data_IF_489254454452
#
_entry.id   IF_489254454452
#
_cell.length_a   1.000
_cell.length_b   1.000
_cell.length_c   1.000
_cell.angle_alpha   90.00
_cell.angle_beta   90.00
_cell.angle_gamma   90.00
#
_symmetry.space_group_name_H-M   'P 1'
#
loop_
_entity.id
_entity.type
_entity.pdbx_description
1 polymer ?
#
# COMPACT_ATOMS: atom_id res chain seq x y z
N UNK A 1 30.98 13.50 -15.19
CA UNK A 1 30.99 13.80 -14.01
C UNK A 1 29.99 14.04 -13.11
N UNK A 2 28.91 14.57 -13.80
CA UNK A 2 27.31 14.66 -13.53
C UNK A 2 26.21 13.42 -13.34
N UNK A 3 26.43 12.35 -14.13
CA UNK A 3 25.97 11.16 -13.43
C UNK A 3 25.98 10.50 -12.30
N UNK A 4 27.69 10.51 -11.70
CA UNK A 4 27.59 10.24 -10.37
C UNK A 4 26.80 10.58 -9.54
N UNK A 5 27.03 12.55 -10.19
CA UNK A 5 26.13 13.42 -8.82
C UNK A 5 24.58 13.19 -8.74
N UNK A 6 23.81 12.79 -9.86
CA UNK A 6 22.80 12.40 -10.12
C UNK A 6 22.07 11.10 -9.27
N UNK A 7 23.13 10.16 -9.78
CA UNK A 7 23.05 8.54 -8.87
C UNK A 7 23.02 8.38 -7.20
N UNK A 8 23.85 9.83 -6.83
CA UNK A 8 24.23 9.92 -5.64
C UNK A 8 23.13 11.17 -5.23
N UNK A 9 22.38 11.82 -5.73
CA UNK A 9 21.28 12.32 -5.19
C UNK A 9 20.27 11.46 -5.24
N UNK A 10 19.78 10.21 -6.35
CA UNK A 10 18.58 9.46 -6.39
C UNK A 10 18.71 8.14 -5.26
N UNK A 11 20.28 8.07 -4.58
CA UNK A 11 20.59 6.97 -3.53
C UNK A 11 20.10 7.65 -2.17
N UNK A 12 20.36 9.16 -2.34
CA UNK A 12 19.73 9.83 -1.39
C UNK A 12 18.39 10.18 -0.68
N UNK A 13 17.91 10.17 -1.86
CA UNK A 13 16.56 10.44 -1.64
C UNK A 13 15.61 9.05 -1.38
N UNK A 14 16.08 7.89 -1.88
CA UNK A 14 15.65 6.32 -1.59
C UNK A 14 15.84 6.41 -0.52
N UNK A 15 17.33 6.70 0.55
CA UNK A 15 17.52 6.49 1.72
C UNK A 15 16.64 6.84 2.31
N UNK A 16 16.48 8.51 2.51
CA UNK A 16 15.42 9.29 3.19
C UNK A 16 13.97 8.55 3.22
N UNK A 17 13.34 7.72 2.12
CA UNK A 17 12.25 7.11 2.12
C UNK A 17 12.57 5.99 3.00
N UNK A 18 13.78 4.82 2.38
CA UNK A 18 13.70 4.24 3.81
C UNK A 18 13.63 4.29 5.46
N UNK A 19 14.26 5.43 5.39
CA UNK A 19 14.94 6.09 7.21
C UNK A 19 13.25 6.51 7.73
N UNK A 20 12.51 7.13 6.40
CA UNK A 20 11.08 7.69 6.84
C UNK A 20 10.10 6.08 7.00
N UNK A 21 10.03 4.93 6.22
CA UNK A 21 9.38 4.10 6.56
C UNK A 21 9.93 3.23 8.14
N UNK A 22 11.45 3.65 8.33
CA UNK A 22 11.29 2.98 9.28
C UNK A 22 11.48 4.00 10.73
N UNK A 23 11.15 4.59 10.75
CA UNK A 23 10.84 5.85 11.82
C UNK A 23 8.95 5.43 11.89
N UNK A 24 8.22 5.71 11.01
CA UNK A 24 7.08 5.13 10.87
C UNK A 24 6.57 4.02 11.82
N UNK A 25 7.19 2.59 11.54
CA UNK A 25 7.28 1.43 11.56
C UNK A 25 7.46 1.52 13.18
N UNK A 26 8.52 2.39 13.54
CA UNK A 26 8.68 2.60 15.16
C UNK A 26 8.04 3.07 16.11
N UNK A 27 7.51 3.79 15.82
CA UNK A 27 6.51 5.23 15.98
C UNK A 27 5.13 4.55 16.19
N UNK A 28 4.80 4.12 14.62
CA UNK A 28 3.08 2.84 14.83
C UNK A 28 3.82 1.85 16.11
N UNK A 29 4.83 1.19 15.81
CA UNK A 29 4.93 -0.39 16.69
C UNK A 29 4.91 0.10 18.04
N UNK A 30 5.31 1.43 18.32
CA UNK A 30 5.20 1.66 19.59
C UNK A 30 3.84 2.44 20.65
N UNK A 31 2.93 2.63 19.88
CA UNK A 31 1.70 3.41 19.83
C UNK A 31 0.91 2.48 19.62
N UNK A 32 1.20 1.57 18.75
CA UNK A 32 -0.14 0.49 18.35
C UNK A 32 -0.08 -0.88 19.15
N UNK A 33 0.59 -0.45 20.59
CA UNK A 33 0.55 -1.70 21.06
C UNK A 33 -0.42 -2.93 21.00
N UNK A 34 -0.66 -4.09 20.55
CA UNK A 34 -1.68 -4.89 20.64
C UNK A 34 -2.55 -5.02 21.86
N UNK A 35 -3.28 -4.05 22.00
CA UNK A 35 -4.60 -5.01 22.76
C UNK A 35 -5.57 -6.11 22.77
N UNK A 36 -5.36 -7.21 22.99
CA UNK A 36 -6.33 -8.76 23.43
C UNK A 36 -7.41 -8.40 22.61
N UNK A 37 -8.05 -6.76 23.10
CA UNK A 37 -9.61 -7.16 23.15
C UNK A 37 -10.25 -6.34 21.47
N UNK A 38 -8.92 -5.81 21.11
CA UNK A 38 -9.46 -5.69 19.62
C UNK A 38 -8.94 -5.67 18.70
N UNK A 39 -8.62 -7.22 18.97
CA UNK A 39 -7.80 -7.78 17.97
C UNK A 39 -6.34 -7.02 17.16
N UNK A 40 -5.83 -5.80 17.18
CA UNK A 40 -4.47 -5.04 16.43
C UNK A 40 -5.73 -4.29 15.50
N UNK A 41 -6.59 -3.87 15.56
CA UNK A 41 -7.19 -3.80 14.45
C UNK A 41 -6.90 -2.07 14.14
N UNK A 42 -6.78 -1.72 15.22
CA UNK A 42 -7.01 -0.34 14.96
C UNK A 42 -4.84 0.06 14.49
N UNK A 43 -4.50 -0.72 14.87
CA UNK A 43 -2.83 -0.94 14.64
C UNK A 43 -2.48 -0.76 12.86
N UNK A 44 -3.30 -1.93 12.29
CA UNK A 44 -3.57 -2.42 11.36
C UNK A 44 -4.26 -1.11 10.06
N UNK A 45 -5.19 -0.80 10.75
CA UNK A 45 -5.64 0.57 10.29
C UNK A 45 -4.38 1.85 9.68
N UNK A 46 -3.81 1.80 11.18
CA UNK A 46 -2.83 3.34 10.76
C UNK A 46 -1.76 2.52 10.12
N UNK A 47 -1.06 1.45 10.01
CA UNK A 47 -0.54 0.66 8.97
C UNK A 47 -0.69 1.05 7.61
N UNK A 48 -1.79 0.48 7.31
CA UNK A 48 -2.45 0.59 6.07
C UNK A 48 -2.28 2.02 5.43
N UNK A 49 -2.54 3.14 6.33
CA UNK A 49 -2.52 4.14 5.79
C UNK A 49 -0.81 5.04 5.94
N UNK A 50 -0.36 4.54 6.43
CA UNK A 50 1.50 5.17 6.40
C UNK A 50 2.58 4.59 5.65
N UNK A 51 1.97 3.29 5.48
CA UNK A 51 2.61 2.74 4.00
C UNK A 51 1.85 3.24 2.71
N UNK A 52 0.68 3.17 2.43
CA UNK A 52 0.17 3.61 1.72
C UNK A 52 0.36 4.91 0.86
N UNK A 53 0.21 5.53 1.99
CA UNK A 53 0.82 7.58 1.70
C UNK A 53 2.48 7.43 1.37
N UNK A 54 3.43 7.07 2.06
CA UNK A 54 4.71 6.81 2.13
C UNK A 54 4.85 6.42 0.83
N UNK A 55 4.34 5.21 0.46
CA UNK A 55 4.94 4.15 -1.04
C UNK A 55 4.08 4.82 -2.30
N UNK A 56 2.97 5.83 -1.99
CA UNK A 56 2.36 6.45 -3.72
C UNK A 56 3.13 7.79 -3.43
N UNK A 57 3.48 8.71 -2.88
CA UNK A 57 4.17 9.76 -2.94
C UNK A 57 5.41 9.37 -3.25
N UNK A 58 6.68 8.13 -2.48
CA UNK A 58 7.87 7.73 -3.58
C UNK A 58 7.33 7.30 -4.39
N UNK A 59 6.75 6.53 -5.09
CA UNK A 59 6.42 6.26 -6.58
C UNK A 59 6.34 7.28 -7.54
N UNK A 60 4.70 8.07 -7.13
CA UNK A 60 4.68 9.45 -7.82
C UNK A 60 5.89 10.59 -8.25
N UNK A 61 6.94 10.69 -6.98
CA UNK A 61 8.37 11.14 -7.28
C UNK A 61 8.96 10.80 -8.26
N UNK A 62 9.01 9.45 -8.35
CA UNK A 62 9.43 8.78 -9.34
C UNK A 62 9.03 8.72 -11.12
N UNK A 63 7.77 8.51 -10.93
CA UNK A 63 7.17 8.73 -12.54
C UNK A 63 6.99 10.50 -12.86
N UNK A 64 7.10 11.42 -11.88
CA UNK A 64 6.96 12.69 -12.13
C UNK A 64 8.07 13.26 -12.50
N UNK A 65 9.23 13.26 -12.27
CA UNK A 65 10.24 13.56 -12.47
C UNK A 65 10.71 13.45 -14.00
N UNK A 66 10.25 11.94 -14.40
CA UNK A 66 10.79 11.59 -15.68
C UNK A 66 9.53 11.68 -17.15
N UNK A 67 9.02 12.24 -16.91
CA UNK A 67 7.52 12.86 -17.85
C UNK A 67 8.32 13.30 -18.77
N UNK A 68 8.79 14.76 -18.40
CA UNK A 68 9.80 15.07 -19.68
C UNK A 68 10.41 14.45 -20.41
N UNK A 69 11.33 13.43 -19.51
CA UNK A 69 12.11 12.88 -20.67
C UNK A 69 11.65 11.85 -21.53
N UNK A 70 10.56 11.25 -20.98
CA UNK A 70 9.78 10.05 -21.64
C UNK A 70 8.90 10.90 -22.54
N UNK A 71 8.64 12.34 -22.50
CA UNK A 71 8.07 12.80 -23.72
C UNK A 71 9.16 13.60 -24.81
N UNK A 72 10.48 13.38 -24.73
CA UNK A 72 11.12 13.59 -25.47
C UNK A 72 11.74 12.35 -25.90
N UNK A 73 11.75 11.30 -25.42
CA UNK A 73 12.20 9.97 -25.95
C UNK A 73 10.90 9.22 -26.72
N UNK A 74 9.88 9.70 -26.54
CA UNK A 74 8.48 8.86 -27.31
C UNK A 74 8.78 9.67 -28.59
N UNK A 75 8.98 11.15 -28.77
CA UNK A 75 9.55 12.01 -30.09
C UNK A 75 10.78 11.02 -30.73
N UNK A 76 11.36 10.48 -29.92
CA UNK A 76 12.27 9.80 -30.84
C UNK A 76 12.40 8.29 -31.51
N UNK A 77 10.82 7.84 -31.74
CA UNK A 77 10.36 6.83 -31.71
C UNK A 77 10.33 5.66 -30.95
N UNK A 78 11.11 5.94 -29.50
CA UNK A 78 11.25 4.66 -28.39
C UNK A 78 9.77 4.12 -28.11
N UNK A 79 9.48 2.52 -28.10
CA UNK A 79 8.50 2.19 -27.55
C UNK A 79 7.87 2.67 -25.84
N UNK A 80 6.65 2.94 -26.35
CA UNK A 80 6.04 3.51 -25.11
C UNK A 80 6.04 2.09 -23.87
N UNK A 81 5.78 0.78 -24.08
CA UNK A 81 5.65 -0.16 -23.39
C UNK A 81 6.74 -0.85 -23.19
N UNK A 82 7.54 -0.54 -23.83
CA UNK A 82 9.31 -0.94 -23.38
C UNK A 82 9.78 -0.35 -21.91
N UNK A 83 9.50 1.04 -22.29
CA UNK A 83 9.88 2.21 -21.11
C UNK A 83 9.03 2.22 -19.71
N UNK A 84 7.59 1.83 -19.82
CA UNK A 84 6.92 1.43 -18.58
C UNK A 84 7.24 0.14 -18.31
N UNK A 85 7.68 -0.54 -19.09
CA UNK A 85 7.78 -2.39 -18.26
C UNK A 85 9.30 -2.03 -17.38
N UNK A 86 10.40 -1.40 -18.21
CA UNK A 86 11.47 -1.22 -17.21
C UNK A 86 11.14 0.06 -16.21
N UNK A 87 10.51 0.78 -15.91
CA UNK A 87 10.53 1.77 -15.19
C UNK A 87 9.41 0.54 -13.84
N UNK A 88 8.71 -0.16 -14.03
CA UNK A 88 7.55 -1.14 -13.52
C UNK A 88 8.58 -2.19 -12.87
N UNK A 89 9.33 -2.55 -13.51
CA UNK A 89 10.49 -3.45 -12.76
C UNK A 89 11.09 -2.82 -11.78
N UNK A 90 11.83 -1.90 -12.21
CA UNK A 90 12.35 -0.89 -11.05
C UNK A 90 11.98 -0.53 -9.74
N UNK A 91 10.71 0.19 -9.94
CA UNK A 91 9.40 0.22 -8.56
C UNK A 91 9.11 -1.37 -8.10
N UNK A 92 9.08 -2.52 -8.73
CA UNK A 92 8.71 -3.51 -8.20
C UNK A 92 9.76 -4.09 -6.84
N UNK A 93 11.42 -3.75 -7.25
CA UNK A 93 12.25 -4.10 -6.41
C UNK A 93 12.09 -3.09 -5.16
N UNK A 94 11.92 -1.93 -5.24
CA UNK A 94 11.47 -1.14 -4.53
C UNK A 94 9.93 -1.46 -3.31
N UNK A 95 9.34 -1.89 -4.26
CA UNK A 95 7.85 -2.59 -3.61
C UNK A 95 7.82 -3.89 -2.90
N UNK A 96 8.99 -4.94 -2.74
CA UNK A 96 9.24 -5.51 -2.28
C UNK A 96 9.92 -5.49 -0.81
N UNK A 97 11.38 -4.28 -0.81
CA UNK A 97 12.08 -3.76 0.72
C UNK A 97 11.05 -3.17 0.69
N UNK A 98 10.55 -1.80 0.48
CA UNK A 98 9.75 -1.12 1.55
C UNK A 98 8.83 -1.49 2.16
N UNK A 99 8.26 -2.58 2.29
CA UNK A 99 7.19 -3.23 3.40
C UNK A 99 7.97 -3.92 4.32
N UNK A 100 9.20 -4.81 4.30
CA UNK A 100 10.06 -5.59 4.43
C UNK A 100 10.84 -4.63 5.78
N UNK A 101 11.62 -3.36 5.36
CA UNK A 101 11.85 -2.36 6.36
C UNK A 101 11.30 -1.84 7.24
N UNK A 102 9.51 -1.43 6.97
CA UNK A 102 8.25 -0.96 7.33
C UNK A 102 8.57 -2.01 8.82
N UNK A 103 8.07 -3.50 8.33
CA UNK A 103 7.79 -4.45 9.05
C UNK A 103 8.66 -4.94 9.88
N UNK A 104 9.73 -4.65 9.71
CA UNK A 104 11.16 -5.45 10.69
C UNK A 104 11.12 -4.55 12.03
N UNK A 105 10.67 -2.85 11.97
CA UNK A 105 10.69 -2.13 13.09
C UNK A 105 9.43 -2.63 13.70
N UNK A 106 7.79 -2.38 13.02
CA UNK A 106 6.82 -3.05 13.30
C UNK A 106 7.05 -4.08 14.25
N UNK A 107 7.52 -5.08 13.94
CA UNK A 107 7.46 -6.24 14.52
C UNK A 107 8.70 -5.97 16.06
N UNK A 108 9.41 -5.50 15.95
CA UNK A 108 10.70 -5.06 17.35
C UNK A 108 10.07 -4.74 18.02
N UNK A 109 9.24 -3.22 18.13
CA UNK A 109 8.57 -3.05 18.76
C UNK A 109 7.12 -3.19 19.37
N UNK A 110 6.69 -3.77 18.70
CA UNK A 110 4.50 -4.04 18.80
C UNK A 110 5.01 -5.97 18.91
N UNK A 111 5.52 -6.53 19.08
CA UNK A 111 5.16 -8.77 18.55
C UNK A 111 3.85 -8.86 18.74
N UNK A 112 3.27 -8.40 17.34
CA UNK A 112 2.06 -9.02 16.76
C UNK A 112 2.10 -11.13 17.39
N UNK A 113 1.09 -11.15 17.53
CA UNK A 113 1.13 -12.83 17.45
C UNK A 113 1.15 -13.21 15.95
N UNK A 114 1.04 -12.66 14.83
CA UNK A 114 0.66 -12.81 13.42
C UNK A 114 2.01 -13.33 13.07
N UNK A 115 2.11 -14.10 12.17
CA UNK A 115 3.02 -14.89 11.29
C UNK A 115 3.88 -13.65 10.69
N UNK A 116 5.13 -13.02 10.70
CA UNK A 116 6.00 -11.83 9.63
C UNK A 116 5.44 -12.19 8.42
N UNK A 117 5.08 -13.30 7.77
CA UNK A 117 5.25 -14.11 6.43
C UNK A 117 4.04 -13.55 5.99
N UNK A 118 2.87 -13.64 6.79
CA UNK A 118 1.76 -13.87 6.46
C UNK A 118 1.46 -12.02 6.24
N UNK A 119 1.56 -11.02 7.46
CA UNK A 119 1.75 -9.52 7.34
C UNK A 119 2.63 -9.36 6.11
N UNK A 120 3.67 -9.51 5.46
CA UNK A 120 4.73 -9.23 4.64
C UNK A 120 3.60 -9.31 3.36
N UNK A 121 3.48 -10.69 2.89
CA UNK A 121 2.62 -11.11 1.43
C UNK A 121 1.09 -9.94 1.50
N UNK A 122 0.57 -9.32 2.56
CA UNK A 122 -0.59 -8.42 2.46
C UNK A 122 -0.08 -7.22 2.09
N UNK A 123 1.34 -6.92 2.60
CA UNK A 123 2.12 -5.41 2.37
C UNK A 123 2.13 -5.46 1.08
N UNK A 124 3.06 -6.17 0.51
CA UNK A 124 3.19 -6.65 -0.69
C UNK A 124 2.27 -6.07 -1.68
N UNK A 125 0.68 -6.84 -1.86
CA UNK A 125 0.02 -6.74 -2.49
C UNK A 125 -0.67 -5.17 -2.14
N UNK A 126 -0.63 -4.62 -0.88
CA UNK A 126 -1.12 -3.44 -0.66
C UNK A 126 0.06 -2.24 -1.73
N UNK A 127 1.29 -2.51 -1.12
CA UNK A 127 2.08 -1.53 -2.37
C UNK A 127 1.73 -1.74 -3.32
N UNK A 128 1.59 -3.13 -4.02
CA UNK A 128 1.67 -3.45 -5.04
C UNK A 128 0.42 -2.50 -6.24
N UNK A 129 -0.76 -2.63 -5.39
CA UNK A 129 -1.92 -1.85 -5.67
C UNK A 129 -1.76 -0.52 -5.44
N UNK A 130 -1.08 -0.03 -4.73
CA UNK A 130 -1.20 1.59 -4.26
C UNK A 130 -0.03 2.12 -5.25
N UNK A 131 0.95 1.53 -5.32
CA UNK A 131 1.97 1.99 -6.47
C UNK A 131 1.58 1.96 -8.02
N UNK A 132 0.26 1.22 -8.60
CA UNK A 132 -0.16 1.25 -9.49
C UNK A 132 -1.17 2.78 -9.63
N UNK A 133 -1.83 2.79 -8.23
CA UNK A 133 -2.37 4.15 -8.25
C UNK A 133 -2.00 5.21 -8.53
N UNK A 134 -0.63 5.58 -7.92
CA UNK A 134 0.23 6.59 -7.84
C UNK A 134 0.04 6.97 -9.48
N UNK A 135 1.25 5.96 -10.27
CA UNK A 135 1.25 5.96 -11.88
C UNK A 135 0.05 6.66 -12.39
N UNK A 136 -0.88 5.92 -12.26
CA UNK A 136 -2.51 6.74 -12.71
C UNK A 136 -2.10 8.57 -12.42
N UNK A 137 -2.03 8.64 -11.12
CA UNK A 137 -2.02 10.40 -10.80
C UNK A 137 -0.86 10.53 -11.12
N UNK A 138 -0.13 10.42 -11.81
CA UNK A 138 1.78 11.05 -11.82
C UNK A 138 1.35 11.62 -12.89
N UNK A 139 0.72 10.90 -14.38
CA UNK A 139 0.68 10.85 -15.12
C UNK A 139 -0.29 11.60 -15.25
N UNK A 140 -1.54 11.45 -14.89
CA UNK A 140 -2.79 12.54 -15.26
C UNK A 140 -2.70 14.15 -14.81
N UNK A 141 -1.74 14.12 -13.18
CA UNK A 141 -1.88 15.60 -12.74
C UNK A 141 -0.43 15.99 -12.90
N UNK A 142 -0.34 17.43 -12.62
CA UNK A 142 1.17 17.95 -12.16
C UNK A 142 1.44 17.34 -10.62
N UNK A 143 2.86 17.70 -10.62
CA UNK A 143 3.32 17.18 -9.58
C UNK A 143 3.06 17.34 -8.55
N UNK A 144 2.49 18.96 -8.23
CA UNK A 144 2.18 19.27 -7.15
C UNK A 144 0.34 18.96 -6.58
N UNK A 145 -0.78 19.19 -7.32
CA UNK A 145 -1.77 18.74 -7.46
C UNK A 145 -1.70 16.51 -7.00
N UNK A 146 -0.42 15.99 -7.49
CA UNK A 146 -0.76 14.75 -8.23
C UNK A 146 -0.47 14.16 -6.21
N UNK A 147 0.71 14.75 -5.97
CA UNK A 147 1.39 15.09 -4.72
C UNK A 147 -0.40 14.92 -3.65
N UNK A 148 -0.79 15.86 -3.69
CA UNK A 148 -2.03 16.09 -2.65
C UNK A 148 -3.06 14.84 -3.03
N UNK A 149 -3.32 14.77 -3.66
CA UNK A 149 -4.31 13.63 -4.02
C UNK A 149 -3.88 11.94 -3.79
N UNK A 150 -2.31 12.19 -3.92
CA UNK A 150 -1.95 10.94 -3.43
C UNK A 150 -1.88 10.60 -1.59
N UNK A 151 -1.97 12.01 -1.11
CA UNK A 151 -2.17 11.91 0.43
C UNK A 151 -3.31 11.73 0.81
N UNK A 152 -4.25 12.30 0.09
CA UNK A 152 -5.95 12.31 0.02
C UNK A 152 -6.44 10.94 -0.16
N UNK A 153 -6.65 10.30 -1.28
CA UNK A 153 -6.90 9.36 -1.41
C UNK A 153 -7.21 7.87 -0.57
N UNK A 154 -5.57 7.99 0.06
CA UNK A 154 -5.64 6.31 1.23
C UNK A 154 -6.31 6.77 2.16
N UNK A 155 -6.05 8.11 2.73
CA UNK A 155 -6.83 8.40 3.98
C UNK A 155 -8.62 8.05 3.89
N UNK A 156 -8.89 9.13 2.53
CA UNK A 156 -10.69 9.14 2.16
C UNK A 156 -10.52 7.75 2.27
N UNK A 157 -10.14 6.90 1.64
CA UNK A 157 -10.55 5.61 1.49
C UNK A 157 -10.53 4.50 2.58
N UNK A 158 -9.56 4.92 3.51
CA UNK A 158 -9.48 4.19 4.99
C UNK A 158 -10.50 4.12 5.66
N UNK A 159 -10.66 5.79 5.67
CA UNK A 159 -11.89 6.13 6.32
C UNK A 159 -13.50 5.50 6.11
N UNK A 160 -13.23 5.63 4.51
CA UNK A 160 -14.99 5.16 4.12
C UNK A 160 -14.89 3.63 4.44
N UNK A 161 -13.63 2.97 4.61
CA UNK A 161 -13.59 1.64 4.74
C UNK A 161 -13.93 1.34 5.97
N UNK A 162 -13.29 1.94 6.90
CA UNK A 162 -13.84 2.00 8.75
C UNK A 162 -14.89 2.38 8.90
N UNK A 163 -15.93 3.12 8.40
CA UNK A 163 -17.33 3.55 8.69
C UNK A 163 -18.73 1.76 8.59
N UNK A 164 -19.16 1.60 9.93
CA UNK A 164 -19.72 0.75 10.17
C UNK A 164 -20.65 0.69 8.72
N UNK A 165 -21.24 -0.53 8.20
CA UNK A 165 -21.62 -0.82 7.21
C UNK A 165 -23.57 -0.42 7.35
N UNK A 166 -23.03 0.92 6.57
CA UNK A 166 -24.56 1.94 6.15
C UNK A 166 -25.10 1.87 5.10
N UNK A 167 -26.19 1.19 4.79
CA UNK A 167 -27.31 0.60 4.28
C UNK A 167 -27.19 1.92 2.98
N UNK A 168 -26.67 1.21 1.49
CA UNK A 168 -26.35 2.78 0.52
C UNK A 168 -25.79 2.48 -0.25
N UNK A 169 -25.62 3.74 -1.49
CA UNK A 169 -24.66 3.98 -2.32
C UNK A 169 -23.20 3.76 -1.73
N UNK A 170 -22.80 4.09 -0.62
CA UNK A 170 -21.57 4.06 0.14
C UNK A 170 -20.93 2.15 -0.02
N UNK A 171 -21.91 1.09 0.55
CA UNK A 171 -21.54 -0.26 0.60
C UNK A 171 -20.96 -0.49 -0.77
N UNK A 172 -21.15 0.44 -2.11
CA UNK A 172 -20.85 -0.24 -3.19
C UNK A 172 -19.41 0.17 -3.51
N UNK A 173 -19.08 1.15 -2.85
CA UNK A 173 -18.13 3.16 -2.99
C UNK A 173 -16.98 1.61 -2.25
N UNK A 174 -17.67 0.91 -0.58
CA UNK A 174 -16.41 0.29 -0.02
C UNK A 174 -16.10 -0.91 -0.78
N UNK A 175 -16.69 -1.45 -1.31
CA UNK A 175 -15.78 -2.79 -2.29
C UNK A 175 -14.92 -2.53 -3.15
N UNK A 176 -15.24 -1.19 -3.93
CA UNK A 176 -14.05 -0.45 -4.72
C UNK A 176 -12.44 0.21 -4.12
N UNK A 177 -12.89 -0.14 -2.50
CA UNK A 177 -11.73 0.78 -2.07
C UNK A 177 -10.84 -0.77 -1.51
N UNK A 178 -10.09 -0.47 -2.19
CA UNK A 178 -8.35 -1.45 -1.56
C UNK A 178 -7.87 -1.74 -0.27
N UNK A 179 -8.21 -0.53 0.64
CA UNK A 179 -7.85 -0.52 2.34
C UNK A 179 -8.73 -1.16 2.68
N UNK A 180 -10.17 -1.46 2.45
CA UNK A 180 -11.04 -2.53 3.04
C UNK A 180 -10.59 -4.00 2.46
N UNK A 181 -10.20 -4.67 2.12
CA UNK A 181 -10.05 -5.63 1.36
C UNK A 181 -8.58 -6.25 1.99
N UNK A 182 -7.48 -5.06 2.38
CA UNK A 182 -6.07 -5.01 3.24
C UNK A 182 -6.57 -5.02 4.36
N UNK A 183 -7.50 -4.68 4.98
CA UNK A 183 -7.59 -4.51 6.21
C UNK A 183 -8.31 -5.69 6.67
N UNK A 184 -9.04 -5.87 6.03
CA UNK A 184 -9.68 -7.70 5.81
C UNK A 184 -8.91 -8.84 6.59
N UNK A 185 -8.21 -8.71 5.59
CA UNK A 185 -6.69 -9.68 5.10
C UNK A 185 -5.36 -9.30 6.57
N UNK A 186 -5.82 -8.64 6.55
CA UNK A 186 -5.00 -7.84 8.07
C UNK A 186 -5.43 -8.56 9.00
N UNK A 187 -6.27 -8.32 9.49
CA UNK A 187 -7.93 -9.01 10.55
C UNK A 187 -7.39 -10.77 10.38
N UNK A 188 -7.78 -11.36 8.87
CA UNK A 188 -7.95 -12.46 9.25
C UNK A 188 -6.55 -13.21 9.31
N UNK A 189 -5.32 -12.75 8.57
CA UNK A 189 -4.43 -12.95 9.10
C UNK A 189 -3.64 -13.36 10.75
N UNK A 190 -4.21 -12.02 11.44
CA UNK A 190 -4.07 -12.19 12.93
C UNK A 190 -5.17 -12.94 13.46
N UNK A 191 -6.20 -13.27 13.26
CA UNK A 191 -7.68 -14.11 13.63
C UNK A 191 -7.48 -15.48 13.41
N UNK A 192 -6.68 -15.67 12.39
CA UNK A 192 -6.46 -17.39 12.47
C UNK A 192 -5.73 -18.20 13.64
N UNK A 193 -4.44 -16.97 14.50
CA UNK A 193 -4.12 -17.59 15.51
C UNK A 193 -4.27 -17.45 16.51
N UNK A 194 -5.32 -16.87 16.82
CA UNK A 194 -6.17 -17.00 17.83
C UNK A 194 -7.28 -18.13 18.14
N UNK A 195 -6.88 -19.16 18.77
CA UNK A 195 -6.92 -20.48 19.46
C UNK A 195 -7.56 -20.13 20.77
N UNK A 196 -8.83 -21.24 21.51
CA UNK A 196 -8.90 -21.12 22.63
C UNK A 196 -9.78 -20.65 23.32
N UNK A 197 -9.96 -19.90 24.13
CA UNK A 197 -10.73 -18.95 25.09
C UNK A 197 -11.38 -17.73 24.26
N UNK A 198 -10.40 -17.42 23.14
CA UNK A 198 -10.71 -16.30 22.27
C UNK A 198 -11.40 -16.50 20.99
N UNK A 199 -11.36 -17.68 20.77
CA UNK A 199 -12.40 -18.45 19.88
C UNK A 199 -13.73 -17.98 19.40
N UNK A 200 -14.80 -17.08 20.56
CA UNK A 200 -15.66 -17.04 20.68
C UNK A 200 -15.71 -15.17 20.45
N UNK A 201 -14.84 -14.71 20.81
CA UNK A 201 -14.59 -13.62 20.90
C UNK A 201 -14.45 -12.81 19.31
N UNK A 202 -13.74 -13.95 19.42
CA UNK A 202 -13.34 -13.74 17.56
C UNK A 202 -14.30 -14.00 16.52
N UNK A 203 -15.22 -15.08 16.58
CA UNK A 203 -16.13 -14.85 15.39
C UNK A 203 -16.85 -13.86 16.19
N UNK A 204 -17.46 -13.40 16.81
CA UNK A 204 -18.32 -11.88 17.41
C UNK A 204 -17.76 -10.91 16.84
N UNK A 205 -16.19 -11.22 16.89
CA UNK A 205 -15.84 -9.54 16.07
C UNK A 205 -15.79 -9.70 14.50
N UNK A 206 -15.42 -10.85 13.82
CA UNK A 206 -15.65 -11.49 13.01
C UNK A 206 -16.57 -11.29 12.23
N UNK A 207 -17.87 -11.36 12.69
CA UNK A 207 -19.55 -11.74 12.52
C UNK A 207 -20.02 -10.25 12.59
N UNK A 208 -19.58 -9.55 13.29
CA UNK A 208 -20.02 -7.94 13.54
C UNK A 208 -19.22 -7.12 12.22
N UNK A 209 -18.02 -7.67 11.23
CA UNK A 209 -17.69 -7.05 10.51
C UNK A 209 -17.76 -7.60 9.04
N UNK A 210 -18.43 -8.81 9.16
CA UNK A 210 -19.19 -10.01 8.58
C UNK A 210 -17.59 -10.33 7.36
N UNK A 211 -16.65 -10.43 7.93
CA UNK A 211 -15.49 -11.05 7.25
C UNK A 211 -15.73 -12.47 8.08
N UNK A 212 -14.92 -13.26 6.47
CA UNK A 212 -15.08 -15.02 6.38
C UNK A 212 -13.51 -15.31 6.71
N UNK A 213 -13.37 -16.07 7.38
CA UNK A 213 -11.65 -16.45 7.41
C UNK A 213 -11.22 -17.13 6.12
N UNK A 214 -11.92 -17.67 5.43
CA UNK A 214 -11.74 -18.37 4.02
C UNK A 214 -11.48 -17.43 2.75
N UNK A 215 -11.84 -16.30 3.49
CA UNK A 215 -11.79 -15.53 2.03
C UNK A 215 -10.34 -14.14 2.54
N UNK A 216 -9.43 -14.77 2.85
CA UNK A 216 -8.20 -13.62 3.32
C UNK A 216 -7.41 -14.30 1.53
N UNK A 217 -6.94 -15.43 0.78
CA UNK A 217 -6.93 -15.56 -0.15
C UNK A 217 -7.75 -14.79 -1.35
N UNK A 218 -8.43 -14.63 -1.61
CA UNK A 218 -9.72 -13.98 -2.03
C UNK A 218 -9.36 -12.53 -2.19
N UNK A 219 -8.98 -11.59 -1.15
CA UNK A 219 -8.46 -10.32 -0.69
C UNK A 219 -6.91 -10.52 -1.03
N UNK A 220 -6.40 -11.19 -1.15
CA UNK A 220 -5.16 -10.85 -1.71
C UNK A 220 -5.08 -11.08 -3.20
N UNK A 221 -5.77 -11.74 -3.97
CA UNK A 221 -5.81 -11.96 -5.42
C UNK A 221 -6.95 -10.55 -6.12
N UNK A 222 -7.54 -10.25 -5.24
CA UNK A 222 -8.77 -8.94 -5.41
C UNK A 222 -7.47 -7.63 -5.36
N UNK A 223 -6.52 -7.52 -4.34
CA UNK A 223 -5.88 -6.02 -4.09
C UNK A 223 -4.87 -6.52 -5.32
N UNK A 224 -3.99 -7.59 -5.69
CA UNK A 224 -3.45 -7.98 -6.74
C UNK A 224 -3.85 -7.30 -8.54
N UNK A 225 -5.33 -7.77 -8.53
CA UNK A 225 -6.31 -7.02 -9.77
C UNK A 225 -6.33 -5.62 -9.39
N UNK A 226 -6.85 -4.68 -8.62
CA UNK A 226 -6.74 -3.40 -8.70
C UNK A 226 -5.52 -2.77 -8.94
N UNK A 227 -4.28 -3.94 -8.79
CA UNK A 227 -2.46 -3.51 -8.87
C UNK A 227 -2.54 -3.26 -10.33
N UNK A 228 -2.57 -4.88 -10.70
CA UNK A 228 -3.06 -4.95 -12.24
C UNK A 228 -3.58 -3.83 -13.82
N UNK A 229 -4.49 -3.89 -12.97
CA UNK A 229 -5.75 -2.88 -13.61
C UNK A 229 -5.46 -1.33 -13.45
N UNK A 230 -5.19 -1.04 -12.28
CA UNK A 230 -4.74 0.34 -12.39
C UNK A 230 -3.25 0.69 -13.42
N UNK A 231 -2.63 -0.32 -13.05
CA UNK A 231 -0.92 -0.17 -14.53
C UNK A 231 -1.77 -0.48 -15.86
N UNK A 232 -2.41 -1.22 -16.12
CA UNK A 232 -2.85 -0.79 -17.73
C UNK A 232 -3.57 0.48 -17.64
N UNK A 233 -4.63 0.80 -17.13
CA UNK A 233 -5.21 2.18 -17.22
C UNK A 233 -4.18 3.05 -17.21
N UNK A 234 -2.66 3.58 -16.37
CA UNK A 234 -1.86 4.06 -16.54
C UNK A 234 -1.41 3.88 -18.09
N UNK A 235 -1.16 3.04 -18.48
CA UNK A 235 -0.39 2.76 -19.66
C UNK A 235 -1.06 3.14 -20.59
N UNK A 236 -2.65 3.00 -20.45
CA UNK A 236 -3.67 3.52 -21.59
C UNK A 236 -3.60 5.18 -21.45
N UNK A 237 -3.47 5.63 -20.75
CA UNK A 237 -3.09 6.86 -20.38
C UNK A 237 -1.66 7.71 -21.03
N UNK A 238 -0.64 7.02 -20.97
CA UNK A 238 0.55 7.27 -21.16
C UNK A 238 0.83 7.50 -22.81
N UNK A 239 -0.11 6.01 -23.26
CA UNK A 239 -0.44 5.99 -25.24
C UNK A 239 -0.93 7.26 -25.71
#
# INVERSE_FOLDING_TARGET
QEVGKQRLRDARIQAVDYLILLLAGACLGTIAKVSDESFGAVGYTYTVIAISLLCKIAALRSFSLDKLHYWRESASGMSSLAHFLAKDTVDHFNTIVKPLVYLSMFYFFNNPRSTILENYLVLICLVYCVTGIAYVLAICFETGPAQLWSVLLPVVFTLIATQDKTKGFLSRFEDFCYPKWAMEAFIIANAQRYAGVWLLTRCGALDKKGYSVRDWALCLYVLIGFGVVSRIVAFNFMV
#
